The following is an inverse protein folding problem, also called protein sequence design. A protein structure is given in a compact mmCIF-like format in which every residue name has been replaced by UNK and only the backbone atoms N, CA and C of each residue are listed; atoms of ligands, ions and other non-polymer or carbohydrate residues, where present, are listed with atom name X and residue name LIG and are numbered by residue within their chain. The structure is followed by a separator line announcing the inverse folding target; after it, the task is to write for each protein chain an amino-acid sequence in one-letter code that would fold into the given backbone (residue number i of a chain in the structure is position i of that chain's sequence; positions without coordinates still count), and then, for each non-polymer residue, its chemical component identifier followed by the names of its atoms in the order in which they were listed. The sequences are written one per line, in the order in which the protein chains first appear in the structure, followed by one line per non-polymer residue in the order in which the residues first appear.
data_IF_912051216392
#
_entry.id   IF_912051216392
#
_cell.length_a   1.000
_cell.length_b   1.000
_cell.length_c   1.000
_cell.angle_alpha   90.00
_cell.angle_beta   90.00
_cell.angle_gamma   90.00
#
_symmetry.space_group_name_H-M   'P 1'
#
loop_
_entity.id
_entity.type
_entity.pdbx_description
1 polymer ?
#
# COMPACT_ATOMS: atom_id res chain seq x y z
N UNK A 1 -34.58 -25.15 23.61
CA UNK A 1 -34.66 -24.28 22.68
C UNK A 1 -33.57 -23.38 22.77
N UNK A 2 -32.01 -23.91 22.05
CA UNK A 2 -30.74 -23.36 22.12
C UNK A 2 -29.99 -23.48 20.36
N UNK A 3 -30.94 -22.44 19.70
CA UNK A 3 -29.80 -22.91 18.12
C UNK A 3 -30.43 -21.74 17.38
N UNK A 4 -30.73 -20.94 17.44
CA UNK A 4 -30.90 -19.85 16.78
C UNK A 4 -30.42 -18.54 16.56
N UNK A 5 -29.30 -18.60 17.27
CA UNK A 5 -28.16 -17.51 17.31
C UNK A 5 -26.59 -17.11 16.65
N UNK A 6 -26.25 -18.31 15.43
CA UNK A 6 -25.50 -18.17 14.76
C UNK A 6 -25.19 -18.11 13.29
N UNK A 7 -26.52 -17.25 12.84
CA UNK A 7 -26.94 -16.90 11.77
C UNK A 7 -26.03 -15.61 11.25
N UNK A 8 -25.42 -15.21 11.62
CA UNK A 8 -25.31 -13.76 11.09
C UNK A 8 -23.58 -13.21 11.75
N UNK A 9 -22.64 -13.89 12.11
CA UNK A 9 -21.17 -13.77 12.27
C UNK A 9 -20.74 -13.69 10.63
N UNK A 10 -20.85 -12.57 9.94
CA UNK A 10 -20.13 -12.39 8.90
C UNK A 10 -18.34 -11.56 9.59
N UNK A 11 -17.26 -12.72 8.75
CA UNK A 11 -16.13 -12.30 9.14
C UNK A 11 -15.50 -10.99 9.40
N UNK A 12 -14.72 -10.57 10.80
CA UNK A 12 -14.44 -9.21 10.19
C UNK A 12 -13.74 -8.39 8.86
N UNK A 13 -13.85 -7.77 8.38
CA UNK A 13 -13.20 -7.07 7.60
C UNK A 13 -11.85 -6.76 7.37
N UNK A 14 -10.93 -6.36 6.73
CA UNK A 14 -9.49 -5.88 7.25
C UNK A 14 -9.59 -4.82 7.85
N UNK A 15 -10.07 -3.62 7.58
CA UNK A 15 -10.14 -2.88 8.52
C UNK A 15 -10.93 -2.97 9.56
N UNK A 16 -11.51 -3.39 9.84
CA UNK A 16 -11.74 -4.25 11.38
C UNK A 16 -10.53 -4.78 12.13
N UNK A 17 -10.32 -5.39 11.60
CA UNK A 17 -9.08 -6.20 11.89
C UNK A 17 -7.63 -5.65 12.31
N UNK A 18 -8.05 -4.12 11.52
CA UNK A 18 -6.82 -3.76 11.57
C UNK A 18 -7.47 -2.61 12.56
N UNK A 19 -8.13 -2.15 12.37
CA UNK A 19 -8.77 -1.00 13.95
C UNK A 19 -8.74 -1.97 15.08
N UNK A 20 -9.02 -3.55 15.56
CA UNK A 20 -8.72 -4.43 16.57
C UNK A 20 -7.59 -4.56 16.88
N UNK A 21 -6.24 -4.41 16.19
CA UNK A 21 -5.00 -4.90 16.37
C UNK A 21 -3.92 -3.87 16.74
N UNK A 22 -4.86 -2.62 16.58
CA UNK A 22 -4.39 -0.81 16.77
C UNK A 22 -3.34 -0.58 15.31
N UNK A 23 -3.25 -0.99 14.42
CA UNK A 23 -2.20 -0.94 13.26
C UNK A 23 -2.43 0.00 12.96
N UNK A 24 -1.15 0.93 12.41
CA UNK A 24 -1.08 2.61 12.17
C UNK A 24 0.17 2.47 11.23
N UNK A 25 -0.11 3.30 9.69
CA UNK A 25 0.80 4.04 9.18
C UNK A 25 2.65 3.58 9.42
N UNK A 26 3.42 3.06 9.00
CA UNK A 26 4.74 2.65 9.02
C UNK A 26 5.66 4.23 8.45
N UNK A 27 4.83 5.06 8.05
CA UNK A 27 5.57 6.27 7.98
C UNK A 27 5.79 7.20 8.85
N UNK A 28 5.47 6.87 10.07
CA UNK A 28 6.18 7.86 10.88
C UNK A 28 4.63 8.44 11.40
N UNK A 29 3.56 9.36 10.98
CA UNK A 29 2.62 10.23 10.95
C UNK A 29 1.80 9.37 11.57
N UNK A 30 1.88 7.79 11.95
CA UNK A 30 0.77 7.61 12.70
C UNK A 30 -0.95 7.63 12.01
N UNK A 31 -0.92 7.46 10.98
CA UNK A 31 -2.26 8.02 10.30
C UNK A 31 -2.99 5.92 10.54
N UNK A 32 -4.35 6.28 10.94
CA UNK A 32 -4.78 4.92 11.46
C UNK A 32 -5.27 4.00 10.56
N UNK A 33 -4.64 3.07 9.88
CA UNK A 33 -4.91 2.31 8.69
C UNK A 33 -6.20 1.48 8.46
N UNK A 34 -6.98 1.47 9.27
CA UNK A 34 -8.27 0.93 9.21
C UNK A 34 -8.75 1.81 8.43
N UNK A 35 -8.87 3.63 8.54
CA UNK A 35 -9.48 4.72 7.70
C UNK A 35 -8.84 4.60 6.56
N UNK A 36 -7.93 4.06 6.31
CA UNK A 36 -7.51 4.12 4.62
C UNK A 36 -8.32 2.47 3.87
N UNK A 37 -8.41 1.59 4.94
CA UNK A 37 -8.95 0.54 4.33
C UNK A 37 -10.36 0.27 4.29
N UNK A 38 -10.98 1.19 5.20
CA UNK A 38 -12.46 1.28 5.29
C UNK A 38 -12.83 2.75 4.06
N UNK A 39 -12.28 2.91 2.95
CA UNK A 39 -12.24 4.15 1.98
C UNK A 39 -12.48 2.90 1.14
N UNK A 40 -13.15 3.87 0.12
CA UNK A 40 -13.30 3.37 -1.67
C UNK A 40 -12.04 4.07 -2.40
N UNK A 41 -11.47 3.29 -3.00
CA UNK A 41 -10.33 3.89 -4.18
C UNK A 41 -10.24 2.73 -5.62
N UNK A 42 -9.62 3.67 -6.44
CA UNK A 42 -9.70 2.70 -7.52
C UNK A 42 -7.52 2.52 -7.61
N UNK A 43 -6.97 3.49 -7.23
CA UNK A 43 -5.53 2.84 -7.13
C UNK A 43 -5.01 2.56 -5.44
N UNK A 44 -3.90 1.45 -5.12
CA UNK A 44 -3.86 1.29 -4.25
C UNK A 44 -1.98 1.28 -4.32
N UNK A 45 -1.23 1.98 -3.20
CA UNK A 45 0.37 2.34 -3.60
C UNK A 45 0.67 1.91 -2.62
N UNK A 46 1.69 1.04 -2.87
CA UNK A 46 3.03 0.41 -1.63
C UNK A 46 4.25 1.69 -2.00
N UNK A 47 4.50 2.59 -0.86
CA UNK A 47 5.57 3.43 -0.80
C UNK A 47 7.01 2.78 -0.56
N UNK A 48 7.89 2.30 -1.41
CA UNK A 48 8.64 1.43 -1.25
C UNK A 48 10.02 2.43 -1.35
N UNK A 49 9.69 3.61 -1.62
CA UNK A 49 10.79 4.70 -2.36
C UNK A 49 12.21 4.67 -0.53
N UNK A 50 11.38 4.72 0.47
CA UNK A 50 12.68 5.47 1.47
C UNK A 50 13.36 5.85 1.38
N UNK A 51 13.12 7.13 1.64
CA UNK A 51 13.85 8.45 1.35
C UNK A 51 14.50 8.60 2.38
N UNK A 52 14.69 8.76 4.13
CA UNK A 52 15.65 8.33 4.71
C UNK A 52 16.62 8.42 4.80
N UNK A 53 17.83 9.42 4.98
CA UNK A 53 19.28 8.82 4.89
C UNK A 53 19.71 7.50 5.92
N UNK A 54 20.02 6.79 5.28
CA UNK A 54 21.08 5.41 5.91
C UNK A 54 19.57 4.51 6.48
N UNK A 55 18.11 4.55 6.10
CA UNK A 55 17.52 3.75 6.50
C UNK A 55 16.99 2.28 5.17
N UNK A 56 17.40 1.03 5.57
CA UNK A 56 17.22 0.37 4.93
C UNK A 56 15.99 -0.87 4.89
N UNK A 57 14.96 -0.20 5.89
CA UNK A 57 14.21 -1.27 6.24
C UNK A 57 13.33 -1.50 5.15
N UNK A 58 12.85 -1.07 4.24
CA UNK A 58 11.41 -1.10 3.07
C UNK A 58 12.09 -1.86 2.56
N UNK A 59 13.42 -1.56 1.86
CA UNK A 59 14.10 -2.29 0.81
C UNK A 59 14.72 -3.72 1.44
N UNK A 60 15.29 -3.68 2.69
CA UNK A 60 15.09 -5.29 2.77
C UNK A 60 13.87 -6.00 3.09
N UNK A 61 12.54 -5.54 3.49
CA UNK A 61 11.52 -6.37 3.48
C UNK A 61 11.13 -6.81 1.91
N UNK A 62 11.17 -5.60 1.33
CA UNK A 62 10.75 -6.06 -0.14
C UNK A 62 11.97 -7.04 -0.83
N UNK A 63 13.29 -7.09 -0.60
CA UNK A 63 13.99 -8.20 -1.33
C UNK A 63 13.69 -9.37 -0.56
N UNK A 64 13.43 -9.34 1.27
CA UNK A 64 13.01 -10.82 1.61
C UNK A 64 12.02 -11.69 1.52
N UNK A 65 11.12 -10.62 1.64
CA UNK A 65 9.66 -10.78 1.90
C UNK A 65 8.84 -10.33 0.83
N UNK A 66 8.99 -10.14 -0.46
CA UNK A 66 8.19 -9.44 -1.86
C UNK A 66 6.90 -10.09 -1.74
N UNK A 67 7.09 -11.38 -1.55
CA UNK A 67 5.53 -12.06 -1.72
C UNK A 67 4.64 -11.71 -0.61
N UNK A 68 5.14 -11.44 0.62
CA UNK A 68 4.48 -10.74 1.36
C UNK A 68 3.92 -9.56 1.20
N UNK A 69 4.79 -8.80 1.04
CA UNK A 69 4.70 -6.84 0.65
C UNK A 69 3.27 -7.18 -0.53
N UNK A 70 3.50 -7.91 -1.70
CA UNK A 70 2.33 -8.43 -2.73
C UNK A 70 0.93 -8.89 -2.27
N UNK A 71 1.13 -9.80 -1.40
CA UNK A 71 0.34 -10.26 -0.87
C UNK A 71 -0.94 -9.00 -0.31
N UNK A 72 0.41 -8.19 1.03
CA UNK A 72 -0.78 -6.84 1.34
C UNK A 72 -1.05 -6.00 0.56
N UNK A 73 -0.50 -6.02 -0.63
CA UNK A 73 -0.87 -4.98 -1.22
C UNK A 73 -2.43 -5.70 -2.71
N UNK A 74 -2.34 -6.90 -2.57
CA UNK A 74 -3.44 -7.00 -3.23
C UNK A 74 -4.33 -7.43 -1.72
N UNK A 75 -4.37 -7.37 -1.10
CA UNK A 75 -5.48 -7.76 0.23
C UNK A 75 -6.50 -6.15 0.31
N UNK A 76 -5.20 -5.27 0.24
CA UNK A 76 -5.69 -4.16 0.42
C UNK A 76 -6.38 -3.39 -0.91
N UNK A 77 -6.51 -3.52 -2.16
CA UNK A 77 -6.42 -3.43 -3.22
C UNK A 77 -8.73 -4.02 -3.21
N UNK A 78 -8.45 -5.72 -2.52
CA UNK A 78 -9.80 -6.40 -2.26
C UNK A 78 -10.36 -5.46 -1.51
N UNK A 79 -10.03 -4.89 -0.61
CA UNK A 79 -10.35 -4.29 0.39
C UNK A 79 -11.30 -3.08 0.24
N UNK A 80 -10.66 -2.46 -0.35
CA UNK A 80 -11.00 -1.37 -0.99
C UNK A 80 -11.58 -0.97 -2.31
N UNK A 81 -11.81 -2.00 -2.65
CA UNK A 81 -12.40 -2.04 -4.10
C UNK A 81 -11.13 -1.42 -5.65
N UNK A 82 -10.26 -1.54 -5.24
CA UNK A 82 -9.01 -1.59 -6.44
C UNK A 82 -9.18 -2.16 -7.70
N UNK A 83 -9.15 -1.77 -8.51
CA UNK A 83 -8.43 -2.30 -9.81
C UNK A 83 -6.94 -2.72 -10.38
N UNK A 84 -6.49 -1.58 -9.34
CA UNK A 84 -4.96 -1.31 -9.59
C UNK A 84 -4.17 -1.02 -8.30
N UNK A 85 -2.95 -1.97 -8.29
CA UNK A 85 -2.03 -1.87 -7.28
C UNK A 85 -0.47 -1.24 -8.14
N UNK A 86 0.58 -0.53 -6.88
CA UNK A 86 1.62 0.17 -7.62
C UNK A 86 2.59 0.04 -6.05
N UNK A 87 3.58 -0.42 -6.68
CA UNK A 87 4.56 -0.50 -6.02
C UNK A 87 5.67 0.34 -6.12
N UNK A 88 6.10 1.76 -6.01
CA UNK A 88 6.74 2.80 -5.84
C UNK A 88 7.93 2.55 -5.42
N UNK A 89 9.04 2.37 -6.07
CA UNK A 89 10.26 2.17 -5.64
C UNK A 89 11.30 2.86 -6.31
N UNK A 90 12.77 3.31 -5.90
CA UNK A 90 13.89 3.65 -6.32
C UNK A 90 14.74 2.36 -7.57
N UNK A 91 14.79 3.21 -8.29
CA UNK A 91 15.08 2.26 -9.58
C UNK A 91 16.83 1.62 -8.88
N UNK A 92 17.63 2.33 -8.51
CA UNK A 92 18.64 2.04 -7.93
C UNK A 92 18.61 0.70 -7.13
N UNK A 93 17.65 0.24 -6.51
CA UNK A 93 17.30 -1.02 -5.29
C UNK A 93 16.80 -2.29 -6.54
N UNK A 94 18.43 -2.61 -7.57
CA UNK A 94 17.75 -4.07 -7.88
C UNK A 94 17.89 -5.22 -7.25
N UNK A 95 18.53 -5.41 -6.53
CA UNK A 95 18.39 -6.65 -6.07
C UNK A 95 16.43 -6.44 -5.34
N UNK A 96 15.95 -6.06 -4.99
CA UNK A 96 14.80 -5.19 -4.06
C UNK A 96 13.45 -5.40 -5.32
N UNK A 97 13.65 -5.12 -6.40
CA UNK A 97 13.32 -5.17 -7.88
C UNK A 97 13.43 -6.36 -8.32
N UNK A 98 14.18 -7.15 -8.48
CA UNK A 98 14.46 -8.42 -8.98
C UNK A 98 13.60 -9.18 -8.53
N UNK A 99 13.84 -9.11 -6.94
CA UNK A 99 12.79 -10.33 -6.16
C UNK A 99 11.11 -9.84 -5.99
N UNK A 100 10.49 -8.56 -6.35
CA UNK A 100 9.61 -8.10 -6.71
C UNK A 100 8.93 -8.63 -7.63
N UNK A 101 9.83 -8.34 -9.03
CA UNK A 101 9.53 -9.32 -10.29
C UNK A 101 9.19 -10.30 -10.12
N UNK A 102 10.29 -11.57 -9.24
CA UNK A 102 9.89 -12.77 -9.45
C UNK A 102 8.72 -13.38 -8.78
N UNK A 103 8.35 -11.99 -7.60
CA UNK A 103 7.06 -12.41 -6.93
C UNK A 103 5.83 -11.72 -7.69
N UNK A 104 5.34 -10.94 -8.65
CA UNK A 104 4.60 -10.63 -9.18
C UNK A 104 3.34 -11.81 -9.55
N UNK A 105 2.13 -11.45 -9.30
CA UNK A 105 1.46 -12.33 -10.07
C UNK A 105 1.02 -12.71 -11.49
N UNK A 106 0.81 -13.37 -12.40
CA UNK A 106 0.88 -13.49 -13.83
C UNK A 106 -0.27 -12.28 -14.70
N UNK A 107 -1.48 -11.65 -13.33
CA UNK A 107 -2.64 -11.11 -13.54
C UNK A 107 -2.66 -9.80 -14.16
N UNK A 108 -1.52 -9.14 -13.90
CA UNK A 108 -1.54 -7.36 -14.45
C UNK A 108 -1.77 -6.55 -13.68
N UNK A 109 -2.77 -6.71 -12.66
CA UNK A 109 -3.14 -5.45 -11.71
C UNK A 109 -2.06 -4.76 -10.50
N UNK A 110 -1.05 -5.89 -10.44
CA UNK A 110 0.40 -5.09 -9.81
C UNK A 110 1.12 -4.89 -10.22
N UNK A 111 1.40 -3.82 -10.62
CA UNK A 111 3.29 -3.23 -11.14
C UNK A 111 3.96 -2.22 -10.71
N UNK A 112 5.36 -2.29 -10.85
CA UNK A 112 6.44 -1.40 -9.93
C UNK A 112 6.17 -0.22 -11.02
N UNK A 113 6.70 0.72 -10.28
CA UNK A 113 6.75 1.99 -10.53
C UNK A 113 8.03 2.18 -10.28
N UNK A 114 9.27 2.60 -10.57
CA UNK A 114 10.52 2.90 -11.00
C UNK A 114 10.60 4.43 -10.61
N UNK A 115 11.31 4.73 -9.72
CA UNK A 115 11.27 6.33 -9.00
C UNK A 115 12.47 6.57 -9.19
N UNK A 116 13.25 8.03 -9.30
CA UNK A 116 14.57 8.20 -9.52
C UNK A 116 14.88 8.25 -7.99
N UNK A 117 16.38 9.04 -7.95
CA UNK A 117 17.47 8.64 -6.56
C UNK A 117 17.36 9.75 -6.41
N UNK A 118 16.34 10.98 -5.90
CA UNK A 118 16.36 12.32 -5.20
C UNK A 118 15.79 12.50 -4.31
N UNK A 119 15.58 13.43 -3.74
CA UNK A 119 14.64 14.01 -2.38
C UNK A 119 13.91 15.04 -3.13
N UNK A 120 12.44 14.71 -2.74
CA UNK A 120 11.65 13.98 -1.86
C UNK A 120 10.79 12.69 -2.69
N UNK A 121 11.44 11.79 -3.73
CA UNK A 121 10.70 11.12 -4.60
C UNK A 121 9.97 9.97 -4.24
N UNK A 122 9.78 9.85 -2.91
CA UNK A 122 8.91 9.39 -1.77
C UNK A 122 7.66 9.74 -1.11
N UNK A 123 7.75 10.87 -1.46
CA UNK A 123 6.76 11.67 -1.43
C UNK A 123 5.12 11.64 -1.43
N UNK A 124 4.43 11.69 -0.95
CA UNK A 124 3.26 11.14 -0.67
C UNK A 124 2.31 11.59 -2.22
N UNK A 125 2.75 13.12 -2.50
CA UNK A 125 1.87 13.74 -3.67
C UNK A 125 2.67 13.71 -4.96
N UNK A 126 3.96 13.48 -4.85
CA UNK A 126 5.06 13.23 -6.13
C UNK A 126 4.58 11.51 -6.43
N UNK A 127 3.79 10.61 -5.46
CA UNK A 127 3.77 9.37 -5.82
C UNK A 127 2.71 9.34 -6.39
N UNK A 128 1.61 9.31 -5.62
CA UNK A 128 0.58 9.94 -6.23
C UNK A 128 0.21 10.28 -8.06
N UNK A 129 0.75 11.37 -7.82
CA UNK A 129 1.09 12.06 -9.45
C UNK A 129 1.65 11.15 -10.38
N UNK A 130 3.31 10.52 -9.92
CA UNK A 130 3.50 9.79 -10.43
C UNK A 130 3.36 8.39 -10.66
N UNK A 131 2.43 7.54 -10.09
CA UNK A 131 1.25 6.69 -10.23
C UNK A 131 -0.35 6.72 -10.90
N UNK A 132 -0.37 7.81 -10.89
CA UNK A 132 -2.12 7.75 -11.09
C UNK A 132 -2.20 8.96 -12.17
N UNK A 133 -0.97 10.18 -12.18
CA UNK A 133 -1.44 11.44 -12.83
C UNK A 133 -2.04 12.76 -12.48
N UNK A 134 -2.91 12.06 -11.11
CA UNK A 134 -3.64 13.12 -10.20
C UNK A 134 -2.97 13.55 -9.13
N UNK A 135 -3.26 15.12 -9.11
CA UNK A 135 -3.01 15.98 -8.21
C UNK A 135 -4.08 16.06 -7.29
N UNK A 136 -3.28 15.41 -5.55
CA UNK A 136 -3.48 16.05 -4.55
C UNK A 136 -3.49 17.30 -4.65
N UNK A 137 -5.38 17.63 -4.18
CA UNK A 137 -5.66 19.35 -3.99
C UNK A 137 -5.12 19.67 -2.83
N UNK A 138 -4.62 21.09 -2.44
CA UNK A 138 -3.80 21.80 -1.59
C UNK A 138 -4.18 21.41 -0.52
N UNK A 139 -3.85 20.67 1.12
CA UNK A 139 -4.08 20.28 2.08
C UNK A 139 -5.42 18.82 1.98
N UNK A 140 -5.34 18.39 0.99
CA UNK A 140 -5.93 17.21 0.76
C UNK A 140 -4.85 16.04 1.06
N UNK A 141 -5.56 14.55 0.92
CA UNK A 141 -4.86 13.23 0.83
C UNK A 141 -4.94 12.65 -0.12
N UNK A 142 -4.42 11.92 -0.15
CA UNK A 142 -4.32 10.87 -1.53
C UNK A 142 -6.07 10.19 -1.69
N UNK A 143 -6.78 10.01 -1.02
CA UNK A 143 -8.04 9.57 -0.52
C UNK A 143 -9.20 10.62 -1.71
N UNK A 144 -8.75 11.44 -1.93
CA UNK A 144 -9.64 12.93 -2.43
C UNK A 144 -8.90 12.67 -3.72
N UNK A 145 -8.46 11.75 -4.91
CA UNK A 145 -8.36 11.57 -5.66
C UNK A 145 -8.33 9.91 -5.98
N UNK A 146 -9.22 9.14 -5.04
CA UNK A 146 -9.28 7.76 -5.80
C UNK A 146 -7.91 7.06 -5.35
N UNK A 147 -6.80 7.45 -4.57
CA UNK A 147 -5.83 6.76 -3.95
C UNK A 147 -5.52 6.31 -2.91
N UNK A 148 -4.96 5.26 -2.52
CA UNK A 148 -4.83 4.89 -1.12
C UNK A 148 -3.18 4.75 -1.13
N UNK A 149 -2.34 5.03 -0.16
CA UNK A 149 -0.90 5.19 -0.24
C UNK A 149 -0.48 4.05 1.08
N UNK A 150 -0.20 3.15 1.07
CA UNK A 150 0.69 2.92 1.98
C UNK A 150 2.32 2.52 2.15
N UNK A 151 2.69 2.68 3.66
CA UNK A 151 4.32 2.22 3.06
C UNK A 151 4.42 0.53 3.43
N UNK A 152 5.55 0.44 2.69
CA UNK A 152 6.39 -0.92 2.96
C UNK A 152 6.19 -1.17 4.21
#
# INVERSE_FOLDING_TARGET
MARAEEAGRTSPSLADAALAAGVVGAGGAGFPTHVKLGAQADTVIANGAECEPLMHKDTLLMERHAARVITGLVRSMEQVGASRGVIGIKAKRAAAIAALRAALPFEGRVELLLLGDYYPSGDEYELVHAATGRLIPPGGIPLAVGAVVHNV
#
